data_IF_062840611469
#
_entry.id   IF_062840611469
#
_cell.length_a   1.000
_cell.length_b   1.000
_cell.length_c   1.000
_cell.angle_alpha   90.00
_cell.angle_beta   90.00
_cell.angle_gamma   90.00
#
_symmetry.space_group_name_H-M   'P 1'
#
loop_
_entity.id
_entity.type
_entity.pdbx_description
1 polymer ?
#
# COMPACT_ATOMS: atom_id res chain seq x y z
N UNK A 1 -35.79 1.21 -19.42
CA UNK A 1 -35.76 2.45 -19.18
C UNK A 1 -34.86 3.60 -19.31
N UNK A 2 -34.74 4.63 -19.62
CA UNK A 2 -34.02 5.43 -19.66
C UNK A 2 -33.52 6.28 -18.36
N UNK A 3 -32.02 6.23 -17.61
CA UNK A 3 -32.12 6.68 -16.93
C UNK A 3 -31.12 8.07 -17.67
N UNK A 4 -31.75 9.43 -17.43
CA UNK A 4 -31.39 10.43 -17.54
C UNK A 4 -30.56 10.90 -16.48
N UNK A 5 -29.58 11.07 -16.59
CA UNK A 5 -28.78 11.79 -15.80
C UNK A 5 -27.61 13.00 -16.17
N UNK A 6 -28.20 14.10 -15.33
CA UNK A 6 -27.76 15.69 -15.36
C UNK A 6 -27.04 16.38 -14.43
N UNK A 7 -25.69 16.34 -14.85
CA UNK A 7 -24.47 16.83 -13.99
C UNK A 7 -24.53 18.04 -14.23
N UNK A 8 -24.12 18.76 -13.03
CA UNK A 8 -24.28 20.23 -12.49
C UNK A 8 -22.47 20.06 -13.26
N UNK A 9 -22.11 21.78 -13.64
CA UNK A 9 -21.05 21.57 -14.14
C UNK A 9 -19.91 21.72 -13.16
N UNK A 10 -20.35 21.22 -11.71
CA UNK A 10 -18.79 20.75 -10.60
C UNK A 10 -18.98 19.49 -10.85
N UNK A 11 -19.89 18.48 -11.18
CA UNK A 11 -19.76 17.26 -11.20
C UNK A 11 -18.86 16.47 -12.14
N UNK A 12 -19.47 17.38 -13.51
CA UNK A 12 -18.65 17.31 -15.06
C UNK A 12 -17.66 17.68 -15.00
N UNK A 13 -16.99 18.59 -14.31
CA UNK A 13 -15.46 18.90 -14.22
C UNK A 13 -15.05 17.50 -12.91
N UNK A 14 -15.43 17.50 -12.07
CA UNK A 14 -14.81 16.50 -11.27
C UNK A 14 -14.54 15.03 -11.66
N UNK A 15 -15.51 14.55 -12.78
CA UNK A 15 -15.82 13.26 -13.06
C UNK A 15 -14.79 13.39 -14.79
N UNK A 16 -14.55 14.56 -15.38
CA UNK A 16 -13.62 14.36 -16.38
C UNK A 16 -12.17 14.68 -15.82
N UNK A 17 -11.80 15.38 -14.23
CA UNK A 17 -10.26 15.55 -13.60
C UNK A 17 -10.16 13.66 -13.54
N UNK A 18 -10.92 12.90 -13.11
CA UNK A 18 -11.20 11.54 -12.53
C UNK A 18 -10.62 10.77 -13.50
N UNK A 19 -11.52 10.79 -14.87
CA UNK A 19 -11.07 9.81 -15.93
C UNK A 19 -10.37 9.99 -16.52
N UNK A 20 -9.87 11.17 -16.50
CA UNK A 20 -8.04 11.43 -17.13
C UNK A 20 -6.98 10.85 -16.12
N UNK A 21 -7.15 11.37 -14.78
CA UNK A 21 -6.46 11.59 -13.90
C UNK A 21 -5.97 10.49 -13.10
N UNK A 22 -7.15 9.73 -13.03
CA UNK A 22 -6.95 8.85 -11.58
C UNK A 22 -6.07 7.71 -11.69
N UNK A 23 -5.69 7.37 -10.58
CA UNK A 23 -4.43 6.38 -10.33
C UNK A 23 -5.22 4.87 -11.55
N UNK A 24 -6.20 4.25 -10.72
CA UNK A 24 -7.19 2.84 -11.08
C UNK A 24 -7.95 3.50 -11.94
N UNK A 25 -7.72 2.36 -13.15
CA UNK A 25 -8.44 2.82 -14.55
C UNK A 25 -9.94 1.99 -14.26
N UNK A 26 -10.33 1.53 -12.97
CA UNK A 26 -11.43 0.90 -12.90
C UNK A 26 -12.72 1.92 -12.59
N UNK A 27 -11.79 3.16 -11.72
CA UNK A 27 -12.40 4.51 -11.50
C UNK A 27 -12.79 5.49 -12.79
N UNK A 28 -11.28 5.20 -13.45
CA UNK A 28 -11.77 5.82 -14.89
C UNK A 28 -12.25 6.01 -15.68
N UNK A 29 -12.83 4.95 -15.83
CA UNK A 29 -13.77 3.74 -16.85
C UNK A 29 -15.25 3.90 -16.37
N UNK A 30 -15.78 4.21 -14.48
CA UNK A 30 -16.68 4.32 -14.40
C UNK A 30 -17.15 6.08 -14.30
N UNK A 31 -16.01 7.01 -14.34
CA UNK A 31 -16.12 8.10 -14.60
C UNK A 31 -16.14 8.43 -15.60
N UNK A 32 -15.86 7.94 -16.76
CA UNK A 32 -16.18 8.06 -18.38
C UNK A 32 -17.60 7.16 -18.24
N UNK A 33 -17.91 6.21 -17.89
CA UNK A 33 -19.40 5.86 -17.81
C UNK A 33 -20.50 6.84 -17.20
N UNK A 34 -20.25 7.55 -16.42
CA UNK A 34 -21.18 9.06 -15.70
C UNK A 34 -21.32 9.65 -16.85
N UNK A 35 -20.14 10.20 -17.51
CA UNK A 35 -20.00 11.61 -18.68
C UNK A 35 -20.39 10.81 -19.75
N UNK A 36 -20.87 9.85 -20.16
CA UNK A 36 -21.68 9.19 -21.42
C UNK A 36 -23.02 8.77 -21.18
N UNK A 37 -23.66 9.25 -20.02
CA UNK A 37 -24.72 9.01 -19.71
C UNK A 37 -25.04 10.36 -19.62
N UNK A 38 -24.21 11.52 -19.44
CA UNK A 38 -24.67 12.85 -19.16
C UNK A 38 -24.81 13.27 -20.71
N UNK A 39 -24.15 13.10 -21.49
CA UNK A 39 -23.81 13.54 -22.70
C UNK A 39 -25.41 12.99 -23.49
N UNK A 40 -26.21 11.88 -22.45
CA UNK A 40 -27.25 11.19 -23.22
C UNK A 40 -27.17 10.19 -24.21
N UNK A 41 -26.06 9.60 -23.96
CA UNK A 41 -26.19 8.10 -24.30
C UNK A 41 -26.98 7.49 -23.29
N UNK A 42 -27.69 6.27 -24.04
CA UNK A 42 -27.96 4.95 -23.31
C UNK A 42 -26.76 4.28 -22.28
N UNK A 43 -27.33 3.74 -21.17
CA UNK A 43 -26.38 2.89 -20.70
C UNK A 43 -25.93 1.42 -21.72
N UNK A 44 -26.91 0.98 -22.27
CA UNK A 44 -26.63 0.06 -23.34
C UNK A 44 -25.27 0.17 -24.03
N UNK A 45 -25.28 1.47 -24.89
CA UNK A 45 -24.03 2.02 -25.75
C UNK A 45 -23.34 2.62 -24.87
N UNK A 46 -23.27 2.91 -24.21
CA UNK A 46 -22.19 3.66 -22.86
C UNK A 46 -21.48 2.18 -22.35
N UNK A 47 -21.99 1.33 -21.93
CA UNK A 47 -21.38 -0.18 -21.76
C UNK A 47 -20.86 -0.69 -23.13
N UNK A 48 -21.18 -0.52 -24.30
CA UNK A 48 -20.82 -1.23 -25.22
C UNK A 48 -19.88 -0.61 -25.83
N UNK A 49 -19.29 0.87 -25.48
CA UNK A 49 -18.15 1.46 -25.60
C UNK A 49 -17.41 1.40 -24.53
N UNK A 50 -17.64 1.11 -23.12
CA UNK A 50 -16.62 0.67 -22.30
C UNK A 50 -16.17 -0.51 -21.92
N UNK A 51 -16.75 -1.39 -22.96
CA UNK A 51 -16.15 -3.34 -22.99
C UNK A 51 -16.37 -3.79 -21.31
N UNK A 52 -17.52 -2.76 -20.88
CA UNK A 52 -18.28 -3.48 -19.93
C UNK A 52 -19.77 -3.68 -20.15
N UNK A 53 -20.38 -4.78 -19.30
CA UNK A 53 -21.82 -5.06 -19.10
C UNK A 53 -22.68 -3.71 -18.74
N UNK A 54 -23.96 -4.01 -19.42
CA UNK A 54 -25.03 -2.63 -18.93
C UNK A 54 -25.12 -2.71 -17.70
N UNK A 55 -25.64 -3.92 -16.83
CA UNK A 55 -25.61 -3.86 -15.53
C UNK A 55 -24.98 -2.84 -14.58
N UNK A 56 -23.46 -3.01 -15.22
CA UNK A 56 -22.67 -2.31 -14.58
C UNK A 56 -22.69 -0.77 -14.32
N UNK A 57 -23.33 -0.75 -15.76
CA UNK A 57 -23.54 1.09 -16.33
C UNK A 57 -24.75 1.22 -14.88
N UNK A 58 -25.23 0.77 -15.10
CA UNK A 58 -26.66 0.96 -14.01
C UNK A 58 -26.31 1.07 -12.68
N UNK A 59 -25.42 -0.05 -12.33
CA UNK A 59 -25.02 -0.06 -11.09
C UNK A 59 -24.38 1.49 -10.38
N UNK A 60 -23.45 2.05 -11.57
CA UNK A 60 -22.48 3.14 -10.68
C UNK A 60 -23.43 4.66 -11.15
N UNK A 61 -25.04 4.14 -12.15
CA UNK A 61 -25.73 5.28 -12.20
C UNK A 61 -26.54 5.65 -10.60
N UNK A 62 -27.01 4.51 -9.95
CA UNK A 62 -27.86 4.37 -9.06
C UNK A 62 -26.69 5.01 -7.77
N UNK A 63 -25.41 4.31 -7.97
CA UNK A 63 -24.60 4.51 -6.84
C UNK A 63 -24.28 6.17 -6.75
N UNK A 64 -23.90 6.85 -7.84
CA UNK A 64 -23.95 7.69 -8.20
C UNK A 64 -25.06 8.87 -7.81
N UNK A 65 -26.08 8.31 -7.62
CA UNK A 65 -27.42 9.26 -7.39
C UNK A 65 -27.92 9.17 -6.22
N UNK A 66 -27.03 8.35 -5.35
CA UNK A 66 -27.37 8.01 -3.66
C UNK A 66 -26.64 8.65 -3.29
N UNK A 67 -25.49 8.47 -3.47
CA UNK A 67 -23.92 9.14 -2.51
C UNK A 67 -22.68 10.01 -3.55
N UNK A 68 -23.07 10.18 -4.72
CA UNK A 68 -22.49 10.61 -5.68
C UNK A 68 -20.79 10.00 -5.85
N UNK A 69 -20.03 11.32 -5.61
CA UNK A 69 -18.57 10.73 -6.05
C UNK A 69 -17.88 9.80 -4.97
N UNK A 70 -18.41 9.51 -3.72
CA UNK A 70 -17.71 8.32 -3.08
C UNK A 70 -18.50 7.32 -3.25
N UNK A 71 -19.74 6.87 -3.68
CA UNK A 71 -20.01 5.90 -4.07
C UNK A 71 -19.64 5.17 -5.82
N UNK A 72 -18.90 6.34 -6.53
CA UNK A 72 -17.59 5.54 -7.69
C UNK A 72 -16.79 5.26 -7.45
N UNK A 73 -16.20 5.85 -6.31
CA UNK A 73 -15.00 5.51 -5.59
C UNK A 73 -15.26 4.07 -4.52
N UNK A 74 -16.44 3.61 -4.86
CA UNK A 74 -16.37 2.19 -3.67
C UNK A 74 -16.06 0.94 -4.41
N UNK A 75 -16.05 -0.09 -3.53
CA UNK A 75 -15.94 -1.65 -4.41
C UNK A 75 -14.18 -1.29 -4.86
N UNK A 76 -13.86 -0.82 -5.38
CA UNK A 76 -12.08 -0.82 -5.38
C UNK A 76 -11.43 -1.69 -4.51
N UNK A 77 -11.41 -2.93 -4.77
CA UNK A 77 -10.14 -3.92 -3.99
C UNK A 77 -9.10 -3.60 -4.92
N UNK A 78 -7.95 -3.40 -4.25
CA UNK A 78 -7.21 -3.38 -4.78
C UNK A 78 -6.32 -4.00 -4.82
N UNK A 79 -6.68 -5.72 -5.49
CA UNK A 79 -6.11 -6.82 -6.45
C UNK A 79 -5.14 -6.38 -7.79
N UNK A 80 -4.01 -6.54 -7.88
CA UNK A 80 -3.28 -6.61 -8.72
C UNK A 80 -3.50 -8.07 -8.89
N UNK A 81 -3.81 -8.46 -10.55
CA UNK A 81 -3.71 -9.56 -11.13
C UNK A 81 -2.31 -9.87 -11.34
N UNK A 82 -2.14 -11.32 -10.76
CA UNK A 82 -0.67 -11.82 -10.64
C UNK A 82 -0.08 -11.85 -12.23
N UNK A 83 0.55 -10.66 -12.49
CA UNK A 83 1.53 -10.50 -13.60
C UNK A 83 2.55 -11.26 -13.78
N UNK A 84 3.12 -11.72 -12.87
CA UNK A 84 3.94 -12.49 -12.39
C UNK A 84 3.35 -13.76 -11.74
N UNK A 85 3.31 -14.67 -12.29
CA UNK A 85 3.53 -16.16 -11.54
C UNK A 85 4.42 -16.75 -10.52
N UNK A 86 4.14 -17.26 -9.78
CA UNK A 86 4.92 -18.06 -8.37
C UNK A 86 6.02 -19.15 -9.43
N UNK A 87 5.78 -19.55 -10.69
CA UNK A 87 6.95 -20.50 -11.62
C UNK A 87 8.21 -19.59 -12.07
N UNK A 88 7.12 -17.97 -12.58
CA UNK A 88 8.09 -17.46 -13.27
C UNK A 88 9.44 -16.85 -12.10
N UNK A 89 8.95 -15.92 -10.88
CA UNK A 89 9.41 -16.11 -10.12
C UNK A 89 10.56 -16.93 -9.06
N UNK A 90 10.10 -18.19 -9.37
CA UNK A 90 11.17 -18.98 -8.78
C UNK A 90 12.09 -19.25 -9.89
N UNK A 91 11.92 -19.10 -11.77
CA UNK A 91 12.89 -19.43 -12.57
C UNK A 91 14.01 -17.74 -12.29
N UNK A 92 13.32 -16.61 -11.77
CA UNK A 92 14.16 -15.85 -11.64
C UNK A 92 14.87 -16.06 -10.10
N UNK A 93 15.22 -16.63 -9.40
CA UNK A 93 15.58 -16.78 -7.98
C UNK A 93 16.58 -17.96 -8.30
N UNK A 94 16.38 -18.82 -9.54
CA UNK A 94 17.40 -19.70 -9.79
C UNK A 94 18.48 -19.44 -10.38
N UNK A 95 18.18 -18.44 -11.29
CA UNK A 95 19.24 -17.62 -12.21
C UNK A 95 19.81 -16.45 -11.06
N UNK A 96 18.95 -16.17 -10.00
CA UNK A 96 19.66 -14.97 -9.20
C UNK A 96 20.61 -15.86 -8.32
N UNK A 97 20.69 -17.16 -7.66
CA UNK A 97 21.64 -18.09 -7.19
C UNK A 97 22.53 -18.48 -8.06
N UNK A 98 22.40 -18.61 -8.87
CA UNK A 98 23.87 -19.11 -9.97
C UNK A 98 25.01 -17.94 -10.00
N UNK A 99 24.66 -16.80 -9.46
CA UNK A 99 25.84 -15.83 -9.43
C UNK A 99 25.58 -14.46 -8.76
N UNK A 100 26.52 -13.60 -8.96
CA UNK A 100 26.51 -12.11 -8.19
C UNK A 100 25.55 -11.72 -9.21
N UNK A 101 24.79 -11.87 -9.82
CA UNK A 101 23.96 -11.03 -10.74
C UNK A 101 23.29 -9.57 -10.35
N UNK A 102 23.57 -8.83 -11.17
CA UNK A 102 22.65 -7.61 -11.23
C UNK A 102 21.16 -7.58 -11.54
N UNK A 103 20.11 -6.66 -11.26
CA UNK A 103 19.13 -6.91 -11.69
C UNK A 103 18.64 -6.93 -13.07
N UNK A 104 19.75 -5.99 -14.42
CA UNK A 104 19.60 -6.16 -14.99
C UNK A 104 20.11 -7.33 -15.97
N UNK A 105 20.72 -8.04 -15.01
CA UNK A 105 21.41 -9.23 -16.09
C UNK A 105 20.72 -10.29 -15.71
N UNK A 106 20.00 -10.18 -14.52
CA UNK A 106 18.70 -11.57 -14.11
C UNK A 106 17.51 -11.39 -15.06
N UNK A 107 17.44 -10.01 -15.21
CA UNK A 107 16.34 -9.31 -16.23
C UNK A 107 16.73 -9.97 -17.96
N UNK A 108 17.85 -10.04 -18.67
CA UNK A 108 18.27 -10.26 -19.87
C UNK A 108 18.28 -11.59 -19.69
N UNK A 109 18.28 -12.41 -18.88
CA UNK A 109 18.99 -14.04 -18.90
C UNK A 109 17.06 -14.13 -18.64
N UNK A 110 16.23 -13.53 -18.17
CA UNK A 110 14.81 -14.34 -17.63
C UNK A 110 14.23 -13.96 -19.72
N UNK A 111 14.45 -12.87 -20.28
CA UNK A 111 13.91 -12.72 -21.76
C UNK A 111 14.44 -13.70 -22.51
N UNK A 112 16.18 -14.07 -22.37
CA UNK A 112 16.03 -15.30 -23.43
C UNK A 112 16.08 -16.26 -22.97
N UNK A 113 15.44 -16.79 -21.68
CA UNK A 113 15.23 -18.12 -21.11
C UNK A 113 13.19 -18.23 -21.56
N UNK A 114 12.43 -17.46 -21.57
CA UNK A 114 11.39 -16.99 -21.78
C UNK A 114 10.76 -16.81 -23.24
N UNK A 115 12.07 -16.16 -24.37
CA UNK A 115 11.74 -15.66 -25.63
C UNK A 115 10.82 -14.71 -25.96
N UNK A 116 10.62 -13.89 -24.85
CA UNK A 116 10.20 -12.24 -24.69
C UNK A 116 10.32 -11.60 -23.89
N UNK A 117 9.94 -10.73 -24.13
CA UNK A 117 10.16 -9.43 -23.19
C UNK A 117 9.74 -9.89 -22.20
N UNK A 118 10.37 -8.95 -20.92
CA UNK A 118 9.41 -8.94 -20.01
C UNK A 118 8.14 -8.03 -19.46
N UNK A 119 7.06 -8.87 -18.71
CA UNK A 119 5.71 -8.57 -18.58
C UNK A 119 5.86 -7.36 -17.75
N UNK A 120 7.07 -7.14 -17.04
CA UNK A 120 6.83 -6.36 -16.02
C UNK A 120 8.50 -5.50 -15.95
N UNK A 121 8.07 -4.13 -15.46
CA UNK A 121 9.25 -3.16 -15.04
C UNK A 121 10.47 -4.15 -14.23
N UNK A 122 11.73 -3.62 -14.82
CA UNK A 122 13.13 -4.00 -13.54
C UNK A 122 12.37 -3.67 -12.31
N UNK A 123 11.83 -2.93 -11.56
CA UNK A 123 11.66 -2.28 -10.44
C UNK A 123 10.56 -3.38 -9.83
N UNK A 124 9.14 -4.11 -10.85
CA UNK A 124 8.20 -5.12 -9.95
C UNK A 124 9.11 -6.68 -10.12
N UNK A 125 9.88 -6.87 -10.99
CA UNK A 125 11.51 -7.76 -11.05
C UNK A 125 11.74 -7.63 -9.38
N UNK A 126 12.41 -6.32 -9.20
CA UNK A 126 13.11 -7.01 -7.84
C UNK A 126 12.24 -6.78 -6.86
N UNK A 127 11.20 -6.20 -6.83
CA UNK A 127 10.24 -6.30 -5.68
C UNK A 127 9.96 -7.59 -5.50
N UNK A 128 9.33 -8.27 -6.65
CA UNK A 128 9.35 -10.04 -6.47
C UNK A 128 9.86 -11.04 -5.73
N UNK A 129 11.36 -10.30 -6.27
CA UNK A 129 12.90 -11.37 -5.80
C UNK A 129 12.65 -11.04 -4.16
N UNK A 130 12.62 -9.57 -3.65
CA UNK A 130 12.47 -9.12 -2.80
C UNK A 130 11.25 -10.00 -1.84
N UNK A 131 10.62 -9.97 -2.11
CA UNK A 131 9.01 -10.67 -1.44
C UNK A 131 9.50 -12.28 -1.49
N UNK A 132 10.38 -12.64 -1.77
CA UNK A 132 10.98 -14.26 -2.00
C UNK A 132 12.42 -14.11 -1.33
N UNK A 133 12.59 -13.29 -0.71
CA UNK A 133 13.52 -12.89 0.45
C UNK A 133 15.19 -13.26 -0.61
N UNK A 134 15.26 -12.21 -1.50
CA UNK A 134 16.47 -11.91 -2.18
C UNK A 134 16.77 -10.30 -2.47
N UNK A 135 18.27 -9.98 -1.55
CA UNK A 135 18.63 -8.68 -1.15
C UNK A 135 19.74 -8.36 -2.36
N UNK A 136 19.79 -7.36 -3.02
CA UNK A 136 21.22 -6.76 -4.09
C UNK A 136 22.05 -6.18 -2.91
N UNK A 137 23.00 -6.25 -3.52
CA UNK A 137 24.65 -5.54 -2.63
C UNK A 137 24.54 -3.89 -3.02
N UNK A 138 24.00 -3.00 -2.13
CA UNK A 138 24.03 -1.57 -2.55
C UNK A 138 25.66 -1.15 -2.94
N UNK A 139 25.83 -0.55 -3.80
CA UNK A 139 26.86 0.69 -4.12
C UNK A 139 26.10 1.83 -3.38
N UNK A 140 26.22 2.73 -2.68
CA UNK A 140 25.83 3.92 -2.45
C UNK A 140 26.94 5.05 -3.46
N UNK A 141 26.22 6.33 -4.37
CA UNK A 141 26.93 6.97 -4.48
C UNK A 141 25.82 7.94 -4.29
N UNK A 142 26.53 9.50 -3.59
CA UNK A 142 25.91 10.23 -3.18
C UNK A 142 25.65 11.38 -3.73
N UNK A 143 24.69 12.12 -3.58
CA UNK A 143 23.92 13.46 -4.32
C UNK A 143 23.82 14.52 -3.65
N UNK A 144 25.14 15.48 -3.96
CA UNK A 144 25.26 17.07 -3.27
C UNK A 144 23.70 17.60 -2.77
N UNK A 145 23.93 17.95 -1.55
CA UNK A 145 22.57 18.53 -1.09
C UNK A 145 22.43 20.16 -0.90
N UNK A 146 23.20 20.83 -1.60
CA UNK A 146 23.11 22.46 -1.12
C UNK A 146 22.80 22.84 -2.40
N UNK A 147 22.28 22.72 -3.63
CA UNK A 147 21.97 23.18 -4.79
C UNK A 147 20.54 23.12 -4.76
N UNK A 148 19.29 21.99 -3.94
CA UNK A 148 18.06 22.34 -4.17
C UNK A 148 17.58 23.26 -3.04
N UNK A 149 18.34 23.81 -2.11
CA UNK A 149 17.60 24.48 -1.17
C UNK A 149 17.80 26.05 -1.36
N UNK A 150 18.25 26.34 -2.48
CA UNK A 150 18.68 27.85 -2.89
C UNK A 150 16.72 27.97 -3.90
N UNK A 151 17.09 27.29 -4.69
CA UNK A 151 15.71 27.30 -5.91
C UNK A 151 13.82 26.84 -4.50
N UNK A 152 14.30 26.42 -3.95
CA UNK A 152 12.87 26.53 -2.57
C UNK A 152 13.03 27.30 -2.20
N UNK A 153 13.71 28.76 -1.88
CA UNK A 153 13.55 29.95 -1.04
C UNK A 153 12.83 30.71 -1.66
N UNK A 154 13.26 31.15 -3.08
CA UNK A 154 12.55 32.06 -4.48
C UNK A 154 10.80 31.59 -4.51
N UNK A 155 10.57 30.32 -4.11
CA UNK A 155 9.12 29.82 -4.61
C UNK A 155 8.36 30.41 -3.59
N UNK A 156 8.81 30.44 -2.38
CA UNK A 156 7.73 30.64 -1.29
C UNK A 156 7.04 31.96 -0.99
N UNK A 157 7.22 33.44 -1.37
CA UNK A 157 7.41 34.00 -1.28
C UNK A 157 5.29 34.77 -1.84
N UNK A 158 4.82 33.93 -2.78
CA UNK A 158 3.87 34.60 -3.34
C UNK A 158 2.48 33.98 -2.87
N UNK A 159 2.41 32.51 -2.64
CA UNK A 159 0.97 32.23 -2.67
C UNK A 159 0.83 31.69 -1.11
N UNK A 160 0.73 32.58 -0.42
CA UNK A 160 0.15 32.48 0.81
C UNK A 160 -2.04 31.64 0.73
N UNK A 161 -2.62 31.94 0.01
CA UNK A 161 -4.30 31.51 0.21
C UNK A 161 -4.34 30.75 -0.73
N UNK A 162 -4.52 29.55 -0.40
CA UNK A 162 -5.28 28.64 -1.07
C UNK A 162 -6.33 28.52 -1.30
N UNK A 163 -6.97 29.45 -2.52
CA UNK A 163 -8.50 29.77 -2.99
C UNK A 163 -9.23 28.77 -3.36
N UNK A 164 -10.21 27.93 -2.77
CA UNK A 164 -10.62 27.04 -3.51
C UNK A 164 -12.31 27.71 -4.13
N UNK A 165 -12.34 27.20 -5.75
CA UNK A 165 -13.42 27.33 -6.11
C UNK A 165 -14.43 26.54 -5.54
N UNK A 166 -16.13 26.86 -5.63
CA UNK A 166 -17.29 26.55 -5.26
C UNK A 166 -17.12 24.76 -5.94
N UNK A 167 -16.85 24.24 -6.66
CA UNK A 167 -16.49 23.24 -7.33
C UNK A 167 -15.64 22.17 -6.29
N UNK A 168 -14.76 22.92 -6.27
CA UNK A 168 -13.63 22.51 -5.60
C UNK A 168 -13.76 22.07 -3.41
N UNK A 169 -14.58 22.98 -3.10
CA UNK A 169 -14.91 22.81 -1.79
C UNK A 169 -16.19 21.91 -2.14
N UNK A 170 -17.41 22.19 -2.90
CA UNK A 170 -18.25 20.94 -2.61
C UNK A 170 -17.86 19.49 -2.83
N UNK A 171 -17.21 19.17 -3.86
CA UNK A 171 -16.01 17.83 -3.49
C UNK A 171 -15.19 17.61 -2.84
N UNK A 172 -14.74 18.41 -1.87
CA UNK A 172 -14.07 18.09 -0.74
C UNK A 172 -15.05 18.00 0.33
N UNK A 173 -15.97 18.86 0.59
CA UNK A 173 -16.79 18.45 1.83
C UNK A 173 -17.87 16.97 1.27
N UNK A 174 -18.00 16.77 0.50
CA UNK A 174 -18.42 15.07 -0.08
C UNK A 174 -17.40 14.39 0.27
N UNK A 175 -16.13 14.21 0.03
CA UNK A 175 -15.30 13.53 0.59
C UNK A 175 -14.97 13.45 1.88
N UNK A 176 -14.87 14.38 2.67
CA UNK A 176 -14.91 14.71 3.63
C UNK A 176 -15.80 13.67 4.77
N UNK A 177 -17.20 14.06 4.51
CA UNK A 177 -18.41 12.96 4.72
C UNK A 177 -18.67 12.20 4.61
N UNK A 178 -18.35 11.60 3.31
CA UNK A 178 -18.68 10.36 2.71
C UNK A 178 -17.73 9.22 2.07
N UNK A 179 -16.32 9.77 2.05
CA UNK A 179 -15.62 8.63 1.70
C UNK A 179 -15.06 7.65 2.83
N UNK A 180 -14.82 6.49 2.55
CA UNK A 180 -15.08 5.24 3.25
C UNK A 180 -13.55 5.32 4.00
N UNK A 181 -12.62 5.80 3.27
CA UNK A 181 -10.86 5.64 3.72
C UNK A 181 -10.85 6.87 5.04
N UNK A 182 -10.76 7.02 6.35
CA UNK A 182 -10.23 7.90 7.57
C UNK A 182 -9.43 8.50 6.62
N UNK A 183 -7.88 8.80 6.28
CA UNK A 183 -7.32 9.42 5.65
C UNK A 183 -7.43 9.95 4.70
N UNK A 184 -8.12 9.33 3.53
CA UNK A 184 -8.98 10.34 2.66
C UNK A 184 -10.01 11.46 3.65
N UNK A 185 -10.59 11.12 4.06
CA UNK A 185 -11.47 12.14 4.78
C UNK A 185 -10.64 13.43 5.69
N UNK A 186 -9.67 12.97 6.35
CA UNK A 186 -8.64 14.08 7.41
C UNK A 186 -7.95 14.62 6.14
N UNK A 187 -7.52 14.04 4.88
CA UNK A 187 -6.85 15.23 3.70
C UNK A 187 -7.95 16.16 3.47
N UNK A 188 -8.93 15.93 2.91
CA UNK A 188 -9.89 16.84 2.41
C UNK A 188 -10.46 17.66 3.60
N UNK A 189 -10.46 17.53 5.22
CA UNK A 189 -10.93 18.11 6.25
C UNK A 189 -9.28 19.27 6.27
N UNK A 190 -8.41 18.72 6.08
CA UNK A 190 -7.16 19.28 6.10
C UNK A 190 -6.90 20.29 4.92
N UNK A 191 -7.40 20.45 3.78
CA UNK A 191 -7.17 21.51 2.84
C UNK A 191 -8.93 22.31 2.28
N UNK A 192 -9.70 21.70 3.65
CA UNK A 192 -10.87 22.66 3.87
C UNK A 192 -10.43 23.80 4.80
N UNK A 193 -9.76 23.64 6.33
CA UNK A 193 -9.29 24.06 6.75
C UNK A 193 -8.15 25.58 6.74
N UNK A 194 -7.42 24.87 5.42
CA UNK A 194 -6.80 25.95 4.65
C UNK A 194 -7.37 26.72 4.33
N UNK A 195 -8.66 26.00 3.27
CA UNK A 195 -8.96 27.21 2.48
C UNK A 195 -10.07 28.36 3.17
N UNK A 196 -10.75 27.72 4.52
CA UNK A 196 -11.15 29.02 5.41
C UNK A 196 -9.92 29.81 6.20
N UNK A 197 -9.51 30.30 5.66
CA UNK A 197 -7.81 31.53 5.95
C UNK A 197 -7.13 30.67 7.00
N UNK A 198 -7.25 29.35 7.73
CA UNK A 198 -6.70 28.83 8.98
C UNK A 198 -4.98 28.55 9.05
N UNK A 199 -4.43 29.01 9.55
CA UNK A 199 -2.70 28.98 9.48
C UNK A 199 -2.47 27.40 9.55
N UNK A 200 -1.13 26.96 8.93
CA UNK A 200 -1.27 25.33 8.41
C UNK A 200 -0.57 25.12 9.67
N UNK A 201 -0.26 25.48 10.39
CA UNK A 201 0.57 24.54 11.89
C UNK A 201 -1.24 24.59 12.42
N UNK A 202 -1.64 25.59 12.85
CA UNK A 202 -3.12 25.30 13.27
C UNK A 202 -3.93 24.22 12.94
N UNK A 203 -4.11 23.70 11.62
CA UNK A 203 -4.65 23.23 11.06
C UNK A 203 -4.19 21.75 11.47
N UNK A 204 -2.46 21.74 11.34
CA UNK A 204 -1.82 20.54 11.41
C UNK A 204 -2.33 20.06 13.21
N UNK A 205 -2.08 20.77 13.78
CA UNK A 205 -2.21 20.79 15.15
C UNK A 205 -3.88 20.21 15.45
N UNK A 206 -5.11 20.94 14.71
CA UNK A 206 -6.09 20.69 15.16
C UNK A 206 -6.54 19.16 14.29
N UNK A 207 -6.23 18.65 13.20
CA UNK A 207 -6.34 17.32 12.74
C UNK A 207 -5.40 16.29 13.48
N UNK A 208 -4.21 16.79 14.23
CA UNK A 208 -3.22 15.72 14.66
C UNK A 208 -2.43 14.97 13.37
N UNK A 209 -1.69 15.96 12.82
CA UNK A 209 -0.48 15.77 11.49
C UNK A 209 0.81 16.64 11.42
N UNK A 210 1.48 16.51 11.00
CA UNK A 210 2.26 17.14 10.80
C UNK A 210 2.63 18.09 9.90
N UNK A 211 3.26 19.50 10.31
CA UNK A 211 2.71 20.52 9.42
C UNK A 211 3.22 20.42 7.83
N UNK A 212 4.39 19.43 7.76
CA UNK A 212 4.78 19.49 6.36
C UNK A 212 3.83 18.39 5.60
N UNK A 213 3.39 17.85 6.02
CA UNK A 213 1.80 16.73 5.87
C UNK A 213 0.89 17.81 4.81
N UNK A 214 0.60 18.59 5.86
CA UNK A 214 -0.45 19.78 5.19
C UNK A 214 -0.02 20.59 4.08
N UNK A 215 1.35 20.57 4.48
CA UNK A 215 2.00 21.34 2.97
C UNK A 215 2.31 20.35 1.49
N UNK A 216 2.18 19.06 2.25
CA UNK A 216 2.30 18.23 0.86
C UNK A 216 1.38 18.41 -0.14
N UNK A 217 -0.05 17.82 0.72
CA UNK A 217 -1.90 18.24 0.45
C UNK A 217 -1.79 19.39 -0.31
N UNK A 218 -1.11 20.35 0.32
CA UNK A 218 -1.85 21.54 -0.26
C UNK A 218 -0.87 21.56 -1.60
N UNK A 219 0.34 21.18 -2.00
CA UNK A 219 0.92 20.92 -3.07
C UNK A 219 0.12 20.08 -4.00
N UNK A 220 0.43 18.93 -3.35
CA UNK A 220 -0.58 18.02 -4.58
C UNK A 220 -2.17 18.64 -4.62
N UNK A 221 -3.01 18.91 -3.98
CA UNK A 221 -3.79 19.53 -4.32
C UNK A 221 -4.08 20.66 -5.68
N UNK A 222 -2.45 21.54 -5.61
CA UNK A 222 -2.75 22.14 -6.58
C UNK A 222 -2.18 21.66 -8.38
N UNK A 223 -1.69 21.06 -7.78
CA UNK A 223 -0.77 20.14 -9.23
C UNK A 223 -1.94 18.75 -9.78
N UNK A 224 -2.55 18.60 -8.97
CA UNK A 224 -3.57 16.74 -9.55
C UNK A 224 -4.93 17.21 -9.09
N UNK A 225 -5.20 17.89 -8.07
CA UNK A 225 -6.54 18.44 -8.04
C UNK A 225 -6.90 17.11 -6.81
N UNK A 226 -7.95 16.55 -7.11
CA UNK A 226 -8.92 15.78 -6.14
C UNK A 226 -7.81 14.19 -6.67
N UNK A 227 -7.44 14.11 -7.42
CA UNK A 227 -6.90 12.60 -7.63
C UNK A 227 -5.77 12.45 -6.76
N UNK A 228 -5.00 13.41 -6.30
CA UNK A 228 -3.88 13.65 -5.55
C UNK A 228 -3.78 13.17 -3.76
N UNK A 229 -5.57 13.52 -3.78
CA UNK A 229 -5.67 13.54 -2.59
C UNK A 229 -6.01 11.93 -2.51
N UNK A 230 -6.55 11.19 -3.28
CA UNK A 230 -6.70 9.69 -3.32
C UNK A 230 -6.02 8.92 -3.22
N UNK A 231 -4.44 9.61 -3.76
CA UNK A 231 -3.18 8.80 -3.84
C UNK A 231 -2.59 8.55 -2.34
N UNK A 232 -1.87 6.85 -2.71
CA UNK A 232 -1.06 6.43 -1.69
C UNK A 232 -1.82 5.82 -0.33
N UNK A 233 -3.19 5.68 -0.30
CA UNK A 233 -3.51 4.68 0.65
C UNK A 233 -2.90 3.38 0.28
N UNK A 234 -1.76 2.90 0.22
CA UNK A 234 -1.76 1.52 0.13
C UNK A 234 -1.97 0.92 2.00
N UNK A 235 -2.44 -0.11 1.67
CA UNK A 235 -2.99 -1.40 2.59
C UNK A 235 -1.91 -1.76 3.00
N UNK A 236 -1.00 -1.13 4.35
CA UNK A 236 -0.09 -1.02 4.80
C UNK A 236 0.80 -2.62 5.12
N UNK A 237 2.18 -2.53 4.94
CA UNK A 237 2.81 -3.91 4.82
C UNK A 237 1.78 -4.88 5.46
N UNK A 238 1.84 -6.40 4.86
CA UNK A 238 0.89 -7.29 5.64
C UNK A 238 1.65 -7.74 6.04
N UNK A 239 0.79 -8.13 7.54
CA UNK A 239 1.52 -8.63 9.00
C UNK A 239 2.09 -10.39 8.10
N UNK A 240 3.34 -10.08 8.72
CA UNK A 240 4.53 -11.32 8.16
C UNK A 240 3.25 -12.56 9.34
N UNK A 241 3.51 -12.28 10.44
CA UNK A 241 2.74 -12.98 11.06
C UNK A 241 1.19 -13.31 10.90
N UNK A 242 0.71 -14.53 10.52
CA UNK A 242 -0.54 -15.11 10.49
C UNK A 242 -1.00 -14.89 11.81
N UNK A 243 -2.56 -14.65 12.13
CA UNK A 243 -3.01 -14.56 13.41
C UNK A 243 -3.06 -16.40 14.14
N UNK A 244 -3.40 -17.17 13.30
CA UNK A 244 -3.16 -18.58 13.68
C UNK A 244 -1.71 -18.65 14.38
N UNK A 245 -0.91 -17.89 13.80
CA UNK A 245 0.73 -18.13 14.76
C UNK A 245 1.07 -17.47 15.49
N UNK A 246 0.19 -16.36 15.82
CA UNK A 246 0.41 -15.17 17.00
C UNK A 246 -0.61 -15.93 18.19
N UNK A 247 -1.68 -16.83 17.74
CA UNK A 247 -2.38 -17.75 18.81
C UNK A 247 -2.09 -18.75 19.47
N UNK A 248 -1.01 -19.44 18.54
CA UNK A 248 0.03 -20.59 18.65
C UNK A 248 1.26 -20.17 19.37
N UNK A 249 2.00 -18.42 19.36
CA UNK A 249 2.95 -18.18 19.65
C UNK A 249 2.64 -17.93 21.38
N UNK A 250 1.04 -17.65 21.64
CA UNK A 250 0.68 -17.60 22.82
C UNK A 250 0.59 -18.12 23.52
N UNK A 251 -0.14 -19.50 22.95
CA UNK A 251 -0.14 -20.87 23.94
C UNK A 251 0.63 -21.73 24.35
N UNK A 252 2.16 -21.46 23.49
CA UNK A 252 3.30 -21.91 23.46
C UNK A 252 3.93 -20.85 25.00
N UNK A 253 3.89 -19.70 24.56
CA UNK A 253 4.27 -18.99 25.53
C UNK A 253 3.51 -18.77 27.33
N UNK A 254 2.39 -18.82 27.42
CA UNK A 254 1.43 -19.19 28.31
C UNK A 254 1.67 -21.04 28.82
N UNK A 255 2.19 -22.19 28.49
CA UNK A 255 2.41 -22.83 28.47
C UNK A 255 3.21 -23.34 29.91
N UNK A 256 4.44 -22.54 29.06
CA UNK A 256 6.05 -22.61 30.15
C UNK A 256 6.44 -21.37 29.68
N UNK A 257 7.54 -20.92 30.77
CA UNK A 257 8.69 -19.46 30.47
C UNK A 257 9.68 -19.92 29.80
N UNK A 258 8.94 -19.93 28.49
CA UNK A 258 10.27 -19.88 27.59
C UNK A 258 10.98 -18.34 26.98
N UNK A 259 12.11 -18.56 26.30
CA UNK A 259 12.84 -17.69 25.93
C UNK A 259 12.08 -16.97 24.26
N UNK A 260 12.10 -15.98 23.72
CA UNK A 260 11.81 -15.70 22.99
C UNK A 260 12.26 -16.81 21.56
N UNK A 261 13.51 -17.48 21.31
CA UNK A 261 14.43 -17.95 20.75
C UNK A 261 13.61 -19.19 20.93
N UNK A 262 13.38 -20.02 22.30
CA UNK A 262 12.94 -20.86 22.29
C UNK A 262 11.30 -21.14 21.28
N UNK A 263 10.57 -20.08 21.54
CA UNK A 263 9.17 -20.07 21.00
C UNK A 263 8.91 -20.26 19.63
N UNK A 264 9.78 -19.40 19.24
CA UNK A 264 10.54 -19.67 17.71
C UNK A 264 10.90 -20.73 17.32
N UNK A 265 11.72 -21.41 17.79
CA UNK A 265 11.94 -22.83 17.47
C UNK A 265 10.88 -24.03 17.56
N UNK A 266 9.86 -24.16 18.55
CA UNK A 266 8.81 -24.76 18.65
C UNK A 266 7.78 -24.43 17.53
N UNK A 267 7.68 -22.91 17.11
CA UNK A 267 7.23 -22.61 16.06
C UNK A 267 6.98 -23.20 14.59
N UNK A 268 8.91 -23.16 14.73
CA UNK A 268 9.19 -23.80 13.50
C UNK A 268 9.24 -24.86 13.17
N UNK A 269 9.31 -26.16 14.41
CA UNK A 269 9.23 -27.46 14.54
C UNK A 269 7.25 -27.48 14.09
N UNK A 270 6.51 -27.15 14.58
CA UNK A 270 5.01 -27.32 14.65
C UNK A 270 4.48 -27.09 13.58
N UNK A 271 5.11 -25.77 12.70
CA UNK A 271 4.74 -25.59 11.19
C UNK A 271 5.57 -26.21 10.07
N UNK A 272 6.79 -27.26 10.91
CA UNK A 272 7.23 -27.33 9.57
C UNK A 272 8.06 -26.22 8.65
N UNK A 273 8.00 -24.95 8.59
CA UNK A 273 8.36 -23.94 8.12
C UNK A 273 9.17 -22.55 8.78
N UNK A 274 10.37 -22.57 8.18
CA UNK A 274 11.40 -21.32 8.81
C UNK A 274 10.42 -19.67 9.36
N UNK A 275 10.19 -19.43 10.21
CA UNK A 275 9.83 -17.96 10.57
C UNK A 275 9.45 -17.30 9.94
N UNK A 276 8.41 -16.73 9.04
CA UNK A 276 8.75 -15.55 8.33
C UNK A 276 8.77 -14.16 8.65
N UNK A 277 9.01 -13.90 9.78
CA UNK A 277 9.87 -12.55 10.16
C UNK A 277 10.97 -12.98 11.22
N UNK A 278 11.35 -11.71 11.71
CA UNK A 278 12.60 -11.91 12.62
C UNK A 278 12.04 -12.63 14.06
N UNK A 279 13.00 -12.79 15.09
CA UNK A 279 12.42 -12.71 16.38
C UNK A 279 12.00 -11.20 17.06
N UNK A 280 12.68 -10.04 16.73
CA UNK A 280 11.84 -8.97 17.42
C UNK A 280 10.57 -8.75 16.95
N UNK A 281 9.94 -9.27 15.84
CA UNK A 281 8.66 -9.36 15.10
C UNK A 281 7.57 -9.76 15.86
N UNK A 282 8.08 -11.23 16.13
CA UNK A 282 7.57 -12.03 17.05
C UNK A 282 7.18 -11.63 18.33
N UNK A 283 8.48 -11.45 19.05
CA UNK A 283 8.70 -10.53 20.52
C UNK A 283 7.68 -9.61 20.39
N UNK A 284 7.25 -8.15 19.87
CA UNK A 284 6.87 -7.18 20.17
C UNK A 284 4.97 -8.17 19.26
N UNK A 285 5.00 -8.90 18.85
CA UNK A 285 3.62 -9.52 18.53
C UNK A 285 3.06 -10.52 20.00
N UNK A 286 4.07 -10.96 20.56
CA UNK A 286 3.82 -11.50 22.03
C UNK A 286 3.25 -10.40 23.42
N UNK A 287 4.39 -9.17 23.00
CA UNK A 287 3.84 -8.24 24.15
C UNK A 287 2.36 -7.80 24.02
N UNK A 288 2.29 -7.17 22.62
CA UNK A 288 1.23 -6.95 22.66
C UNK A 288 -0.70 -7.39 22.66
N UNK A 289 0.08 -8.63 22.74
CA UNK A 289 -1.17 -10.04 23.86
C UNK A 289 -0.81 -10.49 25.23
N UNK A 290 -0.23 -9.50 25.46
CA UNK A 290 0.13 -9.12 26.86
C UNK A 290 1.09 -9.84 27.82
N UNK A 291 1.53 -10.83 26.92
CA UNK A 291 2.91 -12.03 27.12
C UNK A 291 4.21 -11.41 27.68
N UNK A 292 4.67 -11.59 29.10
CA UNK A 292 5.99 -10.99 29.25
C UNK A 292 6.65 -12.81 29.25
N UNK A 293 7.82 -12.45 28.73
CA UNK A 293 8.97 -12.94 27.79
C UNK A 293 10.05 -13.10 29.13
N UNK A 294 10.91 -14.69 29.42
CA UNK A 294 11.62 -14.83 29.98
C UNK A 294 12.96 -13.72 29.46
N UNK A 295 13.74 -12.88 30.43
CA UNK A 295 14.43 -12.16 29.96
C UNK A 295 15.70 -12.70 30.19
N UNK A 296 16.79 -13.27 28.87
CA UNK A 296 17.97 -13.43 29.48
C UNK A 296 18.70 -12.77 30.46
N UNK A 297 18.75 -13.34 31.48
CA UNK A 297 19.84 -12.73 32.31
C UNK A 297 21.18 -13.67 32.00
N UNK A 298 22.21 -12.32 31.90
CA UNK A 298 23.34 -12.85 30.90
C UNK A 298 24.39 -13.76 31.65
N UNK A 299 24.80 -14.53 30.85
CA UNK A 299 26.42 -14.93 30.84
C UNK A 299 26.55 -15.84 29.89
N UNK A 300 27.53 -15.29 29.03
CA UNK A 300 28.53 -16.38 28.35
C UNK A 300 29.27 -17.49 29.47
N UNK A 301 29.47 -18.22 29.19
CA UNK A 301 30.43 -19.19 29.38
C UNK A 301 29.53 -21.09 29.33
N UNK A 302 30.50 -21.54 28.00
CA UNK A 302 30.92 -22.66 28.00
C UNK A 302 30.14 -23.89 27.89
N UNK A 303 30.19 -25.14 26.78
CA UNK A 303 31.24 -25.78 25.81
C UNK A 303 30.82 -26.37 25.45
N UNK A 304 31.08 -27.15 24.03
CA UNK A 304 31.09 -27.96 23.34
C UNK A 304 30.79 -29.42 23.63
N UNK A 305 29.52 -30.22 23.20
CA UNK A 305 28.87 -31.66 24.36
C UNK A 305 30.25 -32.44 23.32
N UNK A 306 31.22 -33.04 24.25
CA UNK A 306 31.81 -33.95 23.35
C UNK A 306 31.24 -35.33 23.55
N UNK A 307 31.30 -35.96 22.46
CA UNK A 307 30.49 -37.32 22.14
C UNK A 307 31.06 -38.72 22.74
N UNK A 308 30.92 -39.07 23.31
CA UNK A 308 31.67 -40.04 24.51
C UNK A 308 30.64 -41.11 24.42
N UNK A 309 31.49 -42.00 23.45
CA UNK A 309 30.49 -43.25 23.33
C UNK A 309 30.83 -44.51 25.00
N UNK A 310 29.97 -45.11 25.37
CA UNK A 310 30.29 -46.70 25.90
C UNK A 310 29.61 -46.29 27.44
N UNK A 311 29.46 -47.29 27.99
CA UNK A 311 29.32 -48.33 29.29
C UNK A 311 28.19 -49.20 29.26
N UNK A 312 27.97 -50.60 28.74
CA UNK A 312 28.39 -51.99 29.19
C UNK A 312 27.96 -52.20 30.58
N UNK A 313 26.90 -53.09 30.14
CA UNK A 313 26.50 -55.11 30.91
C UNK A 313 26.32 -54.69 32.60
N UNK A 314 25.21 -55.52 32.97
CA UNK A 314 24.68 -56.01 34.01
C UNK A 314 25.04 -55.84 35.12
N UNK A 315 24.16 -56.61 36.14
CA UNK A 315 24.06 -58.14 36.28
C UNK A 315 22.55 -58.43 36.98
N UNK A 316 22.54 -59.67 36.60
CA UNK A 316 21.91 -60.95 37.32
C UNK A 316 21.86 -61.41 36.47
#
# INVERSE_FOLDING_TARGET
>A
MQYYLNLSGVERETLLNLSANHMHRDIRVRATGILLIDSGLTAPKAAAQLKVSSQSVYNWIHAWQEDGLSALLRGHHGGRSKLLTDAFVSTALEIAKSGSLSLKEISRMLESHYGHPLPCTLQALGAALRRKGWSFRRNNSHIDSQQASALIAERFAVKRNLLLTEVEKETLLNLESNHRHRDIRLRATGILLVNSGLAVRRVAARINVSPQTVYHWIHAWREEGICALLGGHNRGRPRLLSEALVVAAVEIAQAEPFTLKQIGCLLEARYGQPLPCSLESLGAALRRKGCTLRRNKGRNRFQPVAIASDFESSPH
#
